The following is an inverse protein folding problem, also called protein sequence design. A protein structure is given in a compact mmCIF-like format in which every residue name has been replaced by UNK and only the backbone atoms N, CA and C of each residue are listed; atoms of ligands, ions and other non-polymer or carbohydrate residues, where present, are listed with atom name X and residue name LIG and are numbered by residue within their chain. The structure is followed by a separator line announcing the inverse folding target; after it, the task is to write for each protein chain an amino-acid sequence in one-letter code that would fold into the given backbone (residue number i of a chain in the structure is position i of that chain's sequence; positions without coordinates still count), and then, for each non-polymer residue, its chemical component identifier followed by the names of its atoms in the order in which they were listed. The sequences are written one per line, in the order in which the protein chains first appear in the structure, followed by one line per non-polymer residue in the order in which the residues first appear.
data_IF_654429592234
#
_entry.id   IF_654429592234
#
_cell.length_a   1.000
_cell.length_b   1.000
_cell.length_c   1.000
_cell.angle_alpha   90.00
_cell.angle_beta   90.00
_cell.angle_gamma   90.00
#
_symmetry.space_group_name_H-M   'P 1'
#
loop_
_entity.id
_entity.type
_entity.pdbx_description
1 polymer ?
#
# COMPACT_ATOMS: atom_id res chain seq x y z
N UNK A 1 10.00 35.48 43.41
CA UNK A 1 8.76 34.04 42.50
C UNK A 1 8.41 34.94 41.28
N UNK A 2 8.59 36.00 40.32
CA UNK A 2 8.17 35.98 39.16
C UNK A 2 9.03 35.35 38.02
N UNK A 3 10.50 35.21 38.19
CA UNK A 3 11.83 34.69 37.25
C UNK A 3 11.83 33.19 37.34
N UNK A 4 11.28 32.36 38.49
CA UNK A 4 11.30 31.06 38.29
C UNK A 4 9.90 30.88 37.79
N UNK A 5 8.84 31.41 37.80
CA UNK A 5 7.56 30.90 36.93
C UNK A 5 7.86 31.28 35.30
N UNK A 6 8.47 32.33 35.12
CA UNK A 6 8.90 32.66 33.98
C UNK A 6 10.27 31.69 33.23
N UNK A 7 11.17 31.27 33.99
CA UNK A 7 12.03 29.93 33.89
C UNK A 7 10.69 29.08 33.76
N UNK A 8 9.98 28.12 34.29
CA UNK A 8 9.51 27.18 33.92
C UNK A 8 8.64 26.67 32.74
N UNK A 9 8.22 28.41 32.53
CA UNK A 9 7.14 28.13 31.27
C UNK A 9 7.86 28.40 30.19
N UNK A 10 9.18 28.77 30.03
CA UNK A 10 9.95 28.71 28.98
C UNK A 10 10.59 27.27 28.80
N UNK A 11 10.92 26.11 30.11
CA UNK A 11 11.14 24.95 29.87
C UNK A 11 10.18 23.85 29.04
N UNK A 12 8.95 24.67 29.77
CA UNK A 12 7.76 23.88 29.00
C UNK A 12 7.49 24.12 27.84
N UNK A 13 7.95 25.33 26.75
CA UNK A 13 8.08 25.31 25.73
C UNK A 13 9.00 24.79 24.61
N UNK A 14 10.04 24.74 24.99
CA UNK A 14 11.33 24.02 24.92
C UNK A 14 11.26 22.40 24.61
N UNK A 15 10.70 22.34 25.49
CA UNK A 15 10.38 20.47 25.74
C UNK A 15 9.26 20.48 24.38
N UNK A 16 7.88 20.96 24.42
CA UNK A 16 6.79 21.34 24.05
C UNK A 16 7.72 20.96 22.13
N UNK A 17 8.17 21.64 22.06
CA UNK A 17 8.64 22.51 20.65
C UNK A 17 9.85 21.41 20.13
N UNK A 18 11.08 20.70 20.83
CA UNK A 18 11.51 19.39 21.23
C UNK A 18 10.50 17.92 20.25
N UNK A 19 9.62 17.72 21.58
CA UNK A 19 8.58 16.98 21.11
C UNK A 19 7.88 16.74 19.83
N UNK A 20 7.23 18.45 19.03
CA UNK A 20 6.79 18.39 17.85
C UNK A 20 8.34 18.31 17.18
N UNK A 21 9.01 18.39 17.02
CA UNK A 21 10.76 18.44 16.40
C UNK A 21 10.56 16.88 16.11
N UNK A 22 10.61 16.14 16.84
CA UNK A 22 11.01 14.68 16.80
C UNK A 22 9.57 14.47 15.80
N UNK A 23 8.15 14.69 16.96
CA UNK A 23 7.53 14.11 15.57
C UNK A 23 7.34 14.35 14.62
N UNK A 24 7.36 15.58 13.86
CA UNK A 24 7.16 16.03 12.48
C UNK A 24 8.70 15.40 11.64
N UNK A 25 9.84 14.52 12.43
CA UNK A 25 10.88 14.51 12.06
C UNK A 25 10.36 13.20 11.17
N UNK A 26 9.90 12.18 11.72
CA UNK A 26 9.16 10.76 10.84
C UNK A 26 7.87 11.29 10.04
N UNK A 27 7.95 11.85 10.04
CA UNK A 27 6.38 12.43 9.21
C UNK A 27 6.89 13.08 7.42
N UNK A 28 6.64 12.43 6.66
CA UNK A 28 6.78 12.48 4.97
C UNK A 28 5.38 13.84 4.55
N UNK A 29 5.50 14.54 3.88
CA UNK A 29 4.54 14.90 2.99
C UNK A 29 4.95 14.42 1.80
N UNK A 30 3.97 13.50 0.73
CA UNK A 30 4.51 13.70 -0.48
C UNK A 30 3.48 14.01 -1.89
N UNK A 31 3.30 14.54 -2.83
CA UNK A 31 2.24 14.79 -3.44
C UNK A 31 2.52 14.00 -4.61
N UNK A 32 1.40 12.75 -5.01
CA UNK A 32 0.99 11.94 -6.23
C UNK A 32 1.05 12.41 -7.33
N UNK A 33 1.81 11.91 -8.46
CA UNK A 33 2.12 12.00 -9.60
C UNK A 33 1.89 10.95 -10.56
N UNK A 34 0.60 10.52 -10.44
CA UNK A 34 0.55 9.20 -11.02
C UNK A 34 -1.39 8.92 -10.80
N UNK A 35 -1.58 8.19 -11.73
CA UNK A 35 -2.99 7.58 -11.82
C UNK A 35 -3.10 6.60 -11.44
N UNK A 36 -2.14 5.70 -11.49
CA UNK A 36 -2.43 3.90 -10.89
C UNK A 36 -3.16 3.46 -9.33
N UNK A 37 -2.90 4.58 -8.74
CA UNK A 37 -4.03 4.37 -7.55
C UNK A 37 -5.23 5.06 -7.64
N UNK A 38 -5.82 5.66 -8.42
CA UNK A 38 -7.04 6.09 -8.43
C UNK A 38 -8.00 4.61 -8.63
N UNK A 39 -9.21 5.02 -7.66
CA UNK A 39 -9.69 5.83 -7.36
C UNK A 39 -9.23 6.16 -6.02
N UNK A 40 -8.17 5.68 -5.21
CA UNK A 40 -7.81 5.74 -4.03
C UNK A 40 -6.58 6.80 -3.46
N UNK A 41 -5.88 7.37 -4.67
CA UNK A 41 -4.81 8.32 -4.62
C UNK A 41 -5.50 9.12 -6.22
N UNK A 42 -5.86 10.02 -5.94
CA UNK A 42 -5.93 11.03 -7.27
C UNK A 42 -4.38 12.17 -7.47
N UNK A 43 -4.42 11.96 -8.72
CA UNK A 43 -3.00 12.78 -9.36
C UNK A 43 -3.11 14.15 -8.61
N UNK A 44 -2.06 14.74 -8.40
CA UNK A 44 -1.80 16.06 -7.42
C UNK A 44 -2.51 16.10 -5.71
N UNK A 45 -3.14 15.14 -4.80
CA UNK A 45 -3.45 14.61 -3.88
C UNK A 45 -1.89 14.84 -3.24
N UNK A 46 -2.04 15.05 -1.74
CA UNK A 46 -1.19 15.16 -1.10
C UNK A 46 -1.25 13.96 0.18
N UNK A 47 -0.19 13.36 0.13
CA UNK A 47 -0.04 12.50 1.09
C UNK A 47 0.59 12.30 1.99
N UNK A 48 0.76 12.01 3.31
CA UNK A 48 1.09 11.71 4.60
C UNK A 48 1.99 10.27 4.94
N UNK A 49 2.85 10.12 5.05
CA UNK A 49 3.61 8.75 4.91
C UNK A 49 4.60 8.92 6.46
N UNK A 50 4.83 7.81 6.88
CA UNK A 50 5.61 7.24 7.66
C UNK A 50 6.42 6.66 7.61
N UNK A 51 8.02 6.49 8.07
CA UNK A 51 8.87 5.80 7.35
C UNK A 51 8.94 4.29 8.06
N UNK A 52 9.22 3.53 7.04
CA UNK A 52 8.94 1.45 7.14
C UNK A 52 10.32 0.95 7.06
N UNK A 53 11.40 1.81 6.69
CA UNK A 53 12.61 1.20 6.29
C UNK A 53 13.70 1.16 6.91
N UNK A 54 13.81 1.53 7.99
CA UNK A 54 14.72 1.69 9.29
C UNK A 54 14.71 0.47 10.23
N UNK A 55 13.96 -0.65 10.64
CA UNK A 55 13.83 -1.69 11.23
C UNK A 55 13.78 -1.25 13.24
N UNK A 56 13.73 0.17 13.35
CA UNK A 56 13.61 1.31 14.57
C UNK A 56 12.01 1.29 14.17
N UNK A 57 10.91 0.12 15.35
CA UNK A 57 10.04 0.49 15.19
C UNK A 57 9.43 1.67 16.47
N UNK A 58 9.44 2.57 16.30
CA UNK A 58 7.78 2.84 15.59
C UNK A 58 7.93 4.99 15.95
N UNK A 59 6.71 5.20 14.80
CA UNK A 59 5.37 5.53 15.62
C UNK A 59 4.29 5.39 14.71
N UNK A 60 3.48 3.86 15.18
CA UNK A 60 2.23 3.94 15.11
C UNK A 60 1.85 4.63 16.28
N UNK A 61 2.36 6.05 16.19
CA UNK A 61 2.37 6.81 17.89
C UNK A 61 0.94 7.35 18.04
N UNK A 62 0.33 6.86 19.59
CA UNK A 62 1.41 6.21 20.65
C UNK A 62 -0.17 5.04 20.70
N UNK A 63 0.62 4.19 20.59
CA UNK A 63 0.06 2.37 21.07
C UNK A 63 -1.17 2.57 22.01
N UNK A 64 -2.36 2.75 21.83
CA UNK A 64 -3.37 2.08 22.64
C UNK A 64 -4.53 0.86 22.49
N UNK A 65 -4.48 0.58 20.77
CA UNK A 65 -5.35 -0.42 20.75
C UNK A 65 -4.90 -1.29 19.04
N UNK A 66 -3.92 -2.50 19.65
CA UNK A 66 -3.98 -4.06 19.18
C UNK A 66 -2.69 -4.48 19.30
N UNK A 67 -3.41 -5.61 19.99
CA UNK A 67 -2.48 -6.72 20.48
C UNK A 67 -2.40 -8.06 19.77
N UNK A 68 -2.76 -7.71 18.18
CA UNK A 68 -2.92 -8.61 17.23
C UNK A 68 -2.35 -8.46 15.94
N UNK A 69 -1.50 -7.21 15.56
CA UNK A 69 -1.40 -6.48 14.29
C UNK A 69 0.33 -6.48 13.73
N UNK A 70 0.66 -7.86 14.43
CA UNK A 70 1.89 -8.37 13.86
C UNK A 70 2.43 -9.14 13.09
N UNK A 71 1.78 -9.73 12.48
CA UNK A 71 1.30 -11.12 11.23
C UNK A 71 2.35 -11.13 10.44
N UNK A 72 3.23 -9.81 10.03
CA UNK A 72 4.42 -10.17 9.67
C UNK A 72 5.66 -9.06 10.21
N UNK A 73 6.66 -9.68 9.86
CA UNK A 73 8.33 -9.10 10.89
C UNK A 73 8.47 -7.38 11.18
N UNK A 74 7.90 -7.08 9.58
CA UNK A 74 8.56 -5.55 9.73
C UNK A 74 6.56 -4.59 9.38
N UNK A 75 6.10 -4.90 10.19
CA UNK A 75 4.63 -3.67 10.19
C UNK A 75 4.05 -3.78 8.79
N UNK A 76 4.29 -4.25 7.93
CA UNK A 76 3.64 -4.03 6.45
C UNK A 76 2.59 -5.12 6.44
N UNK A 77 1.06 -4.40 6.12
CA UNK A 77 -0.06 -5.55 6.07
C UNK A 77 -0.59 -5.70 4.66
N UNK A 78 -1.51 -6.47 4.09
CA UNK A 78 -2.42 -6.56 2.99
C UNK A 78 -2.98 -5.63 3.15
N UNK A 79 -3.20 -4.82 2.41
CA UNK A 79 -3.92 -3.44 1.80
C UNK A 79 -3.01 -2.33 1.79
N UNK A 80 -1.87 -2.36 2.63
CA UNK A 80 -1.31 -0.93 3.07
C UNK A 80 -1.01 -0.64 1.61
N UNK A 81 -1.03 0.86 1.53
CA UNK A 81 -0.32 1.75 0.39
C UNK A 81 1.29 1.62 0.72
N UNK A 82 2.15 1.45 0.09
CA UNK A 82 3.61 1.74 0.21
C UNK A 82 4.11 2.36 -0.84
N UNK A 83 4.85 3.46 -0.40
CA UNK A 83 6.10 4.25 -1.16
C UNK A 83 7.34 3.05 -1.37
N UNK A 84 7.92 2.74 -2.83
CA UNK A 84 8.81 2.04 -2.14
C UNK A 84 9.50 2.61 -3.82
N UNK A 85 11.38 2.29 -3.75
CA UNK A 85 12.23 2.33 -4.88
C UNK A 85 11.67 1.78 -5.98
N UNK A 86 11.07 1.53 -7.05
CA UNK A 86 11.12 0.87 -8.34
C UNK A 86 12.64 0.20 -8.41
N UNK A 87 12.47 -1.26 -8.75
CA UNK A 87 13.38 -1.96 -9.02
C UNK A 87 14.92 -1.27 -10.21
N UNK A 88 13.77 -1.17 -11.06
CA UNK A 88 14.42 -0.71 -12.58
C UNK A 88 15.21 0.89 -12.66
N UNK A 89 14.53 1.49 -12.55
CA UNK A 89 14.06 3.05 -12.50
C UNK A 89 14.57 4.11 -11.19
N UNK A 90 15.18 3.48 -10.51
CA UNK A 90 15.25 4.29 -9.29
C UNK A 90 13.85 5.27 -8.63
N UNK A 91 12.74 5.66 -9.51
CA UNK A 91 12.09 6.11 -8.97
C UNK A 91 11.15 5.51 -8.06
N UNK A 92 10.51 6.52 -7.21
CA UNK A 92 9.35 6.17 -6.08
C UNK A 92 8.18 6.35 -7.08
N UNK A 93 7.55 4.15 -6.77
CA UNK A 93 6.29 4.33 -7.13
C UNK A 93 5.27 4.13 -5.44
N UNK A 94 4.28 4.75 -5.52
CA UNK A 94 2.97 4.61 -4.74
C UNK A 94 2.06 3.26 -5.52
N UNK A 95 2.02 2.41 -4.74
CA UNK A 95 0.93 0.86 -4.56
C UNK A 95 0.57 0.29 -3.83
N UNK A 96 -0.37 -0.76 -3.80
CA UNK A 96 -0.87 -1.13 -2.91
C UNK A 96 -0.35 -2.14 -2.23
N UNK A 97 -0.01 -3.16 -0.99
CA UNK A 97 0.37 -4.32 -0.79
C UNK A 97 -1.01 -5.40 -1.05
N UNK A 98 -0.71 -6.27 -2.13
CA UNK A 98 -2.11 -7.31 -1.95
C UNK A 98 -1.08 -8.48 -1.96
N UNK A 99 0.21 -9.02 -1.34
CA UNK A 99 0.55 -10.19 -0.61
C UNK A 99 1.64 -9.94 -0.26
N UNK A 100 1.83 -10.93 1.09
CA UNK A 100 3.12 -10.66 1.96
C UNK A 100 4.48 -11.91 0.99
N UNK A 101 4.99 -11.71 2.32
CA UNK A 101 5.92 -13.19 1.99
C UNK A 101 6.00 -14.37 1.79
N UNK A 102 5.82 -15.75 1.39
CA UNK A 102 4.99 -16.94 1.36
C UNK A 102 3.69 -16.87 0.66
N UNK A 103 3.08 -15.72 0.34
CA UNK A 103 1.53 -16.02 -0.10
C UNK A 103 2.30 -16.60 -1.70
N UNK A 104 0.57 -16.99 -2.16
CA UNK A 104 1.22 -17.62 -3.58
C UNK A 104 0.18 -16.64 -4.58
N UNK A 105 0.35 -15.87 -5.45
CA UNK A 105 -0.59 -15.27 -5.85
C UNK A 105 -0.97 -15.47 -7.56
N UNK A 106 -1.85 -15.61 -8.07
CA UNK A 106 -2.28 -15.64 -9.46
C UNK A 106 -2.84 -14.77 -10.31
N UNK A 107 -3.02 -14.32 -11.62
CA UNK A 107 -3.94 -13.37 -12.23
C UNK A 107 -4.58 -14.44 -13.15
N UNK A 108 -6.22 -14.31 -13.37
CA UNK A 108 -6.47 -15.24 -14.05
C UNK A 108 -7.63 -13.97 -15.26
N UNK A 109 -7.75 -13.91 -16.65
CA UNK A 109 -8.64 -13.17 -17.21
C UNK A 109 -8.69 -11.93 -16.07
N UNK A 110 -7.62 -11.18 -15.92
CA UNK A 110 -7.98 -9.73 -14.83
C UNK A 110 -8.27 -10.10 -13.58
N UNK A 111 -8.68 -11.05 -12.83
CA UNK A 111 -9.06 -11.67 -11.64
C UNK A 111 -8.01 -12.01 -10.93
N UNK A 112 -7.66 -11.39 -9.84
CA UNK A 112 -6.62 -11.55 -8.46
C UNK A 112 -6.89 -12.74 -7.83
N UNK A 113 -5.88 -13.67 -7.56
CA UNK A 113 -6.45 -14.39 -6.80
C UNK A 113 -4.94 -14.69 -5.67
N UNK A 114 -5.64 -15.08 -4.32
CA UNK A 114 -4.64 -15.11 -3.35
C UNK A 114 -4.49 -16.57 -2.58
N UNK A 115 -3.09 -16.90 -2.00
CA UNK A 115 -3.54 -17.92 -1.55
C UNK A 115 -2.95 -17.38 0.02
N UNK A 116 -2.52 -17.48 1.20
CA UNK A 116 -2.35 -17.17 2.50
C UNK A 116 -1.47 -18.32 2.79
N UNK A 117 0.04 -17.45 2.94
CA UNK A 117 1.53 -18.73 3.23
C UNK A 117 1.81 -19.88 2.29
N UNK A 118 0.75 -19.63 1.13
CA UNK A 118 0.55 -21.06 0.11
C UNK A 118 0.17 -22.68 1.27
N UNK A 119 -1.00 -21.70 2.17
CA UNK A 119 -1.98 -22.81 3.20
C UNK A 119 -3.10 -23.20 2.96
N UNK A 120 -3.67 -24.34 2.20
CA UNK A 120 -5.11 -23.76 2.28
C UNK A 120 -5.91 -23.45 3.42
N UNK A 121 -5.33 -24.48 4.71
CA UNK A 121 -6.50 -23.89 5.92
C UNK A 121 -6.22 -22.04 6.53
N UNK A 122 -5.25 -21.65 6.59
CA UNK A 122 -4.96 -20.58 6.46
C UNK A 122 -5.62 -19.53 5.53
N UNK A 123 -5.75 -19.96 4.38
CA UNK A 123 -6.63 -19.59 3.15
C UNK A 123 -7.74 -19.11 3.55
N UNK A 124 -8.55 -20.60 3.52
CA UNK A 124 -9.87 -20.62 4.52
C UNK A 124 -10.00 -19.85 5.41
N UNK A 125 -9.37 -20.01 6.71
CA UNK A 125 -9.47 -19.11 7.64
C UNK A 125 -9.50 -17.76 7.58
N UNK A 126 -8.60 -17.27 6.84
CA UNK A 126 -8.80 -15.55 6.32
C UNK A 126 -9.75 -15.07 5.44
N UNK A 127 -10.01 -16.11 4.46
CA UNK A 127 -11.09 -15.79 3.58
C UNK A 127 -12.49 -15.71 4.77
N UNK A 128 -12.85 -16.72 5.39
CA UNK A 128 -13.57 -16.89 6.36
C UNK A 128 -13.87 -15.45 7.65
N UNK A 129 -12.86 -15.45 7.83
CA UNK A 129 -12.76 -13.88 8.80
C UNK A 129 -12.83 -12.43 8.13
N UNK A 130 -12.51 -12.54 6.56
CA UNK A 130 -12.97 -11.17 6.05
C UNK A 130 -13.88 -11.28 5.11
N UNK A 131 -14.58 -12.60 5.05
CA UNK A 131 -16.00 -13.00 4.31
C UNK A 131 -15.47 -12.82 2.66
N UNK A 132 -14.32 -13.16 2.47
CA UNK A 132 -14.29 -13.34 1.11
C UNK A 132 -14.53 -14.29 0.00
N UNK A 133 -15.12 -14.27 -0.98
CA UNK A 133 -15.27 -15.83 -1.69
C UNK A 133 -13.85 -16.78 -2.24
N UNK A 134 -13.72 -18.03 -1.82
CA UNK A 134 -13.54 -19.08 -2.27
C UNK A 134 -13.35 -19.37 -3.45
N UNK A 135 -12.34 -19.90 -4.03
CA UNK A 135 -12.74 -21.12 -5.58
C UNK A 135 -11.80 -21.89 -5.74
N UNK A 136 -12.32 -22.94 -5.89
CA UNK A 136 -11.25 -24.29 -6.47
C UNK A 136 -10.53 -24.09 -7.71
N UNK A 137 -9.25 -23.90 -7.96
CA UNK A 137 -8.96 -23.64 -9.35
C UNK A 137 -7.36 -24.83 -9.21
N UNK A 138 -7.16 -25.80 -9.73
CA UNK A 138 -6.03 -26.52 -10.72
C UNK A 138 -6.09 -27.32 -8.83
N UNK A 139 -6.68 -27.85 -8.47
CA UNK A 139 -6.92 -29.16 -7.49
C UNK A 139 -6.83 -27.67 -5.63
N UNK A 140 -6.52 -26.42 -6.03
CA UNK A 140 -5.67 -25.54 -4.54
C UNK A 140 -6.94 -24.72 -4.57
N UNK A 141 -7.15 -24.12 -3.30
CA UNK A 141 -7.74 -23.07 -2.77
C UNK A 141 -7.51 -21.84 -3.00
N UNK A 142 -8.30 -20.96 -3.87
CA UNK A 142 -7.75 -19.20 -3.94
C UNK A 142 -9.13 -18.85 -3.37
N UNK A 143 -8.37 -17.31 -2.72
CA UNK A 143 -9.30 -16.05 -2.18
C UNK A 143 -9.25 -15.53 -3.43
N UNK A 144 -10.73 -15.30 -4.56
CA UNK A 144 -11.13 -14.62 -5.90
C UNK A 144 -11.13 -13.14 -5.20
N UNK A 145 -10.45 -12.15 -5.44
CA UNK A 145 -10.35 -10.70 -5.83
C UNK A 145 -10.94 -10.08 -4.59
N UNK A 146 -10.26 -10.22 -3.18
CA UNK A 146 -10.05 -9.99 -2.20
C UNK A 146 -10.07 -8.55 -1.99
N UNK A 147 -9.24 -8.08 -2.49
CA UNK A 147 -9.56 -6.09 -2.54
C UNK A 147 -10.27 -5.65 -3.15
N UNK A 148 -11.05 -5.96 -3.82
CA UNK A 148 -12.38 -5.30 -4.57
C UNK A 148 -13.71 -5.06 -3.59
N UNK A 149 -13.44 -6.28 -2.48
CA UNK A 149 -14.43 -6.12 -0.53
C UNK A 149 -14.34 -4.78 -0.23
N UNK A 150 -13.16 -4.64 -0.32
CA UNK A 150 -12.80 -3.45 0.50
C UNK A 150 -12.26 -2.27 0.01
N UNK A 151 -12.19 -1.72 -1.78
CA UNK A 151 -11.56 -0.92 -2.37
C UNK A 151 -12.10 -0.80 -3.70
N UNK A 152 -12.22 0.23 -4.21
CA UNK A 152 -12.47 0.63 -5.66
C UNK A 152 -11.70 -0.44 -6.81
N UNK A 153 -11.00 -1.00 -7.32
CA UNK A 153 -10.50 -1.43 -8.08
C UNK A 153 -10.95 -1.29 -9.46
N UNK A 154 -9.89 -0.96 -10.46
CA UNK A 154 -10.65 -0.24 -11.41
C UNK A 154 -10.00 -0.98 -12.53
N UNK A 155 -11.04 -1.69 -13.74
CA UNK A 155 -10.56 -2.27 -14.71
C UNK A 155 -11.39 -1.47 -15.69
N UNK A 156 -10.92 -1.23 -17.23
CA UNK A 156 -11.39 -1.15 -18.59
C UNK A 156 -11.99 -2.18 -19.50
N UNK A 157 -12.96 -2.31 -19.46
CA UNK A 157 -13.80 -3.12 -20.48
C UNK A 157 -12.92 -2.96 -22.26
N UNK A 158 -12.47 -3.88 -22.84
CA UNK A 158 -11.55 -4.07 -24.32
C UNK A 158 -10.82 -3.63 -24.47
N UNK A 159 -9.70 -3.44 -23.37
CA UNK A 159 -8.43 -2.86 -23.68
C UNK A 159 -7.19 -4.17 -24.43
N UNK A 160 -7.07 -3.95 -25.37
CA UNK A 160 -6.07 -4.53 -26.26
C UNK A 160 -4.81 -4.54 -25.43
N UNK A 161 -4.81 -4.65 -24.65
CA UNK A 161 -3.06 -5.14 -24.00
C UNK A 161 -2.12 -6.14 -24.02
N UNK A 162 -0.93 -5.76 -22.90
CA UNK A 162 -0.36 -6.95 -23.70
C UNK A 162 -1.08 -7.51 -22.41
N UNK A 163 -0.88 -9.60 -23.06
CA UNK A 163 -1.22 -10.78 -21.92
C UNK A 163 -1.12 -10.77 -20.84
N UNK A 164 0.06 -10.31 -20.41
CA UNK A 164 0.47 -10.26 -18.89
C UNK A 164 -0.42 -9.30 -17.90
N UNK A 165 -1.27 -8.56 -18.63
CA UNK A 165 -2.03 -7.60 -17.65
C UNK A 165 -3.42 -8.69 -17.87
N UNK A 166 -3.52 -9.48 -18.36
CA UNK A 166 -4.63 -10.35 -18.00
C UNK A 166 -4.25 -11.74 -17.45
N UNK A 167 -3.32 -12.31 -17.54
CA UNK A 167 -2.83 -13.28 -16.74
C UNK A 167 -1.35 -13.23 -16.05
N UNK A 168 -1.51 -13.69 -15.13
CA UNK A 168 -0.26 -13.36 -14.37
C UNK A 168 0.20 -15.00 -13.67
N UNK A 169 1.44 -15.45 -14.03
CA UNK A 169 1.57 -16.93 -13.62
C UNK A 169 1.50 -17.47 -12.18
N UNK A 170 0.60 -18.17 -11.19
CA UNK A 170 1.03 -18.65 -9.78
C UNK A 170 2.26 -18.82 -9.43
N UNK A 171 2.65 -17.67 -8.77
CA UNK A 171 3.88 -17.17 -7.70
C UNK A 171 3.64 -17.38 -6.25
N UNK A 172 4.86 -18.02 -6.31
CA UNK A 172 4.93 -17.80 -4.53
C UNK A 172 5.94 -16.50 -4.23
N UNK A 173 5.37 -15.77 -3.27
CA UNK A 173 6.19 -14.58 -2.99
C UNK A 173 7.54 -14.85 -2.00
N UNK A 174 8.25 -14.49 -2.19
CA UNK A 174 9.79 -15.07 -1.85
C UNK A 174 9.90 -14.12 -0.42
N UNK A 175 10.50 -14.54 0.37
CA UNK A 175 11.13 -14.03 2.23
C UNK A 175 11.58 -12.59 1.42
N UNK A 176 11.27 -11.75 2.67
CA UNK A 176 11.26 -10.69 2.79
C UNK A 176 11.06 -9.47 1.32
N UNK A 177 10.10 -9.60 0.55
CA UNK A 177 9.63 -9.29 -0.95
C UNK A 177 8.14 -9.41 -0.54
N UNK A 178 7.57 -8.47 -0.89
CA UNK A 178 5.86 -7.83 -1.18
C UNK A 178 5.21 -8.26 -2.81
N UNK A 179 4.15 -8.06 -3.06
CA UNK A 179 3.60 -7.98 -4.24
C UNK A 179 3.18 -6.93 -4.23
N UNK A 180 3.04 -6.25 -5.49
CA UNK A 180 2.34 -4.59 -5.27
C UNK A 180 1.40 -4.72 -6.26
N UNK A 181 0.10 -3.77 -6.34
CA UNK A 181 -0.48 -3.45 -7.39
C UNK A 181 -1.08 -1.89 -7.01
N UNK A 182 -1.37 -1.79 -8.36
CA UNK A 182 -2.00 -0.76 -8.78
C UNK A 182 -3.31 -0.81 -8.18
N UNK A 183 -4.44 0.14 -7.99
CA UNK A 183 -6.08 0.35 -7.64
C UNK A 183 -6.51 0.31 -9.08
N UNK A 184 -5.87 1.25 -10.44
CA UNK A 184 -6.15 1.31 -11.52
C UNK A 184 -5.36 0.16 -12.03
N UNK A 185 -6.16 -0.97 -12.25
CA UNK A 185 -5.07 -1.69 -12.58
C UNK A 185 -4.67 -2.44 -14.23
N UNK A 186 -5.26 -1.38 -14.95
CA UNK A 186 -5.07 -1.23 -16.53
C UNK A 186 -4.36 -0.61 -16.71
N UNK A 187 -4.00 0.58 -15.54
CA UNK A 187 -2.92 1.83 -15.94
C UNK A 187 -2.31 1.68 -14.93
N UNK A 188 -1.57 0.33 -14.59
CA UNK A 188 -0.32 0.60 -13.36
C UNK A 188 0.68 -0.18 -13.80
N UNK A 189 2.01 0.42 -13.84
CA UNK A 189 2.99 -0.23 -13.88
C UNK A 189 3.25 -0.83 -12.26
N UNK A 190 3.35 -1.99 -12.34
CA UNK A 190 3.52 -3.12 -11.17
C UNK A 190 3.80 -4.17 -10.77
N UNK A 191 3.77 -5.08 -9.87
CA UNK A 191 4.57 -5.82 -9.26
C UNK A 191 3.92 -7.62 -10.58
N UNK A 192 3.27 -6.82 -11.25
CA UNK A 192 2.94 -7.75 -13.01
C UNK A 192 3.96 -7.31 -13.97
N UNK A 193 4.31 -6.29 -14.04
CA UNK A 193 5.64 -6.27 -14.48
C UNK A 193 7.22 -6.55 -14.27
N UNK A 194 7.13 -6.22 -13.12
CA UNK A 194 8.40 -6.33 -12.45
C UNK A 194 8.46 -7.35 -11.13
N UNK A 195 7.83 -8.20 -10.93
CA UNK A 195 7.72 -8.96 -10.02
C UNK A 195 7.69 -8.26 -8.26
N UNK A 196 7.67 -8.90 -7.46
CA UNK A 196 7.86 -8.77 -6.00
C UNK A 196 8.76 -7.85 -5.66
N UNK A 197 8.29 -6.87 -4.71
CA UNK A 197 9.36 -6.22 -4.68
C UNK A 197 10.30 -6.21 -2.71
N UNK A 198 11.78 -5.78 -2.61
CA UNK A 198 11.97 -6.37 -1.99
C UNK A 198 11.71 -5.32 -0.56
N UNK A 199 11.64 -5.96 0.65
CA UNK A 199 11.85 -5.32 1.94
C UNK A 199 12.42 -3.74 1.88
N UNK A 200 13.97 -4.16 1.81
CA UNK A 200 14.75 -2.95 1.82
C UNK A 200 14.91 -1.74 0.60
N UNK A 201 13.49 -2.27 -0.35
CA UNK A 201 13.17 -0.59 -1.20
C UNK A 201 11.96 0.02 -1.12
N UNK A 202 11.18 -0.37 0.07
CA UNK A 202 10.28 -0.38 0.83
C UNK A 202 10.36 1.08 1.86
N UNK A 203 10.16 2.35 1.68
CA UNK A 203 10.59 3.62 2.06
C UNK A 203 9.67 3.65 3.32
N UNK A 204 8.34 4.21 2.75
CA UNK A 204 7.10 4.60 3.83
C UNK A 204 6.00 4.08 3.38
N UNK A 205 5.10 4.28 4.18
CA UNK A 205 3.59 3.57 4.51
C UNK A 205 2.69 4.63 4.45
N UNK A 206 1.81 5.03 3.69
CA UNK A 206 0.67 6.13 3.70
C UNK A 206 -0.13 5.75 5.00
N UNK A 207 -0.54 6.90 5.71
CA UNK A 207 -1.09 6.67 6.40
C UNK A 207 -2.32 8.32 6.26
N UNK A 208 -2.19 9.17 5.73
CA UNK A 208 -3.12 9.82 5.72
C UNK A 208 -3.49 10.47 4.22
N UNK A 209 -4.36 10.55 3.63
CA UNK A 209 -4.43 11.34 2.23
C UNK A 209 -5.39 12.74 2.49
N UNK A 210 -4.60 13.46 2.05
CA UNK A 210 -5.06 15.13 1.95
C UNK A 210 -6.06 15.06 0.84
N UNK A 211 -6.91 15.38 0.44
CA UNK A 211 -7.45 15.71 -1.00
C UNK A 211 -6.89 17.28 -1.44
N UNK A 212 -6.50 17.37 -2.85
CA UNK A 212 -6.34 18.47 -3.40
C UNK A 212 -7.17 19.52 -3.50
N UNK A 213 -7.08 20.62 -3.68
CA UNK A 213 -8.35 21.33 -3.95
C UNK A 213 -8.50 21.31 -5.60
N UNK A 214 -10.09 20.78 -5.92
CA UNK A 214 -10.18 20.79 -7.67
C UNK A 214 -10.18 21.55 -8.45
N UNK A 215 -9.74 22.41 -9.61
CA UNK A 215 -11.13 23.02 -10.05
C UNK A 215 -11.70 21.80 -11.70
N UNK A 216 -12.62 21.70 -11.30
CA UNK A 216 -13.80 20.97 -11.29
C UNK A 216 -13.37 20.70 -13.00
N UNK A 217 -12.87 22.23 -13.79
CA UNK A 217 -13.07 22.02 -14.94
C UNK A 217 -11.69 21.00 -15.82
N UNK A 218 -10.97 20.56 -15.11
CA UNK A 218 -9.80 20.02 -15.37
C UNK A 218 -10.31 18.40 -15.57
N UNK A 219 -10.76 17.90 -15.08
CA UNK A 219 -11.84 16.50 -14.77
C UNK A 219 -11.71 16.18 -16.35
N UNK A 220 -12.52 16.64 -16.90
CA UNK A 220 -12.68 16.92 -18.40
C UNK A 220 -11.67 16.04 -19.17
N UNK A 221 -10.52 16.96 -18.52
CA UNK A 221 -9.00 16.55 -19.22
C UNK A 221 -8.42 15.50 -19.37
N UNK A 222 -8.80 14.88 -18.33
CA UNK A 222 -7.70 13.48 -18.08
C UNK A 222 -7.75 12.66 -19.18
N UNK A 223 -6.79 12.58 -19.78
CA UNK A 223 -6.57 11.75 -21.16
C UNK A 223 -6.45 9.79 -20.52
N UNK A 224 -7.05 9.23 -20.43
CA UNK A 224 -6.94 7.66 -20.57
C UNK A 224 -5.94 8.00 -21.75
N UNK A 225 -4.39 7.33 -20.94
CA UNK A 225 -3.89 6.33 -22.46
C UNK A 225 -4.14 5.50 -22.94
N UNK A 226 -5.19 5.75 -23.82
CA UNK A 226 -5.53 4.81 -25.22
C UNK A 226 -4.46 5.39 -26.32
N UNK A 227 -3.90 4.82 -26.19
CA UNK A 227 -2.83 4.64 -27.74
C UNK A 227 -2.32 3.06 -27.85
#
# INVERSE_FOLDING_TARGET
MQLKNKMSFIMKIGFLALLLTIVFSFIRIYQVEDISMHPALIDGDYVIVENVSAGVQIPSFFGYFDKHLYEHPQGISRGDILVFKHPLDNRLYIKRCVALPGDSVMQKNKIFYLQIATDENLTRQYAKKHLFKTVQLDGEIWIQAPYSTYYTITHFDNIIGPKFLFNYPKTKIPEKQYFMLGDLRDNSTDSRFFHAVPYDAIYYKLWLRIEASRNIDKLSSIKFYSQ
#
